data_IF_082943340674
#
_entry.id   IF_082943340674
#
_cell.length_a   1.000
_cell.length_b   1.000
_cell.length_c   1.000
_cell.angle_alpha   90.00
_cell.angle_beta   90.00
_cell.angle_gamma   90.00
#
_symmetry.space_group_name_H-M   'P 1'
#
loop_
_entity.id
_entity.type
_entity.pdbx_description
1 polymer ?
#
# COMPACT_ATOMS: atom_id res chain seq x y z
N UNK A 1 5.00 -49.66 -74.89
CA UNK A 1 4.41 -49.00 -73.94
C UNK A 1 3.79 -49.04 -72.48
N UNK A 2 2.85 -50.22 -72.54
CA UNK A 2 2.71 -50.36 -70.93
C UNK A 2 3.66 -50.31 -69.97
N UNK A 3 5.20 -50.72 -70.13
CA UNK A 3 6.13 -50.96 -69.16
C UNK A 3 6.00 -49.34 -68.70
N UNK A 4 6.41 -48.44 -69.30
CA UNK A 4 5.93 -46.76 -69.35
C UNK A 4 4.81 -46.17 -68.71
N UNK A 5 3.83 -46.66 -68.92
CA UNK A 5 2.62 -46.50 -67.99
C UNK A 5 2.75 -47.07 -66.77
N UNK A 6 2.88 -48.26 -66.24
CA UNK A 6 3.12 -48.75 -65.15
C UNK A 6 3.84 -47.74 -64.37
N UNK A 7 5.43 -47.53 -64.51
CA UNK A 7 6.39 -47.00 -64.23
C UNK A 7 5.71 -45.19 -63.62
N UNK A 8 5.17 -44.52 -64.82
CA UNK A 8 4.09 -43.46 -64.19
C UNK A 8 3.33 -43.76 -63.50
N UNK A 9 2.36 -44.85 -63.35
CA UNK A 9 1.21 -44.87 -62.48
C UNK A 9 2.04 -45.20 -61.17
N UNK A 10 3.44 -45.87 -60.90
CA UNK A 10 3.73 -46.53 -59.81
C UNK A 10 4.74 -45.06 -59.14
N UNK A 11 4.67 -44.21 -59.74
CA UNK A 11 5.29 -43.36 -59.38
C UNK A 11 4.23 -42.12 -59.20
N UNK A 12 2.94 -42.04 -59.38
CA UNK A 12 1.83 -41.07 -58.67
C UNK A 12 1.33 -41.83 -57.21
N UNK A 13 0.92 -43.13 -57.71
CA UNK A 13 0.98 -43.60 -56.13
C UNK A 13 1.79 -43.32 -54.80
N UNK A 14 2.74 -43.20 -54.93
CA UNK A 14 4.26 -42.66 -53.56
C UNK A 14 3.70 -41.10 -54.02
N UNK A 15 3.44 -40.46 -54.89
CA UNK A 15 3.19 -38.74 -54.73
C UNK A 15 1.71 -38.66 -53.80
N UNK A 16 0.58 -39.71 -54.11
CA UNK A 16 -0.79 -39.58 -53.23
C UNK A 16 -0.25 -40.14 -51.75
N UNK A 17 0.39 -41.28 -51.76
CA UNK A 17 0.70 -41.20 -49.96
C UNK A 17 1.44 -40.36 -49.91
N UNK A 18 2.50 -39.60 -50.53
CA UNK A 18 3.07 -38.61 -49.39
C UNK A 18 2.22 -37.06 -49.12
N UNK A 19 1.16 -37.14 -49.80
CA UNK A 19 0.01 -36.54 -49.56
C UNK A 19 -1.07 -35.96 -48.61
N UNK A 20 -1.17 -37.39 -49.00
CA UNK A 20 -2.17 -38.09 -47.86
C UNK A 20 -1.34 -38.06 -46.19
N UNK A 21 0.28 -38.32 -46.53
CA UNK A 21 0.73 -38.18 -44.79
C UNK A 21 0.36 -36.39 -44.91
N UNK A 22 0.80 -35.09 -45.44
CA UNK A 22 0.76 -33.52 -45.69
C UNK A 22 -0.49 -33.64 -45.34
N UNK A 23 -1.30 -34.35 -45.65
CA UNK A 23 -3.15 -33.66 -45.16
C UNK A 23 -3.24 -34.23 -43.97
N UNK A 24 -2.39 -35.25 -43.03
CA UNK A 24 -3.01 -35.50 -42.02
C UNK A 24 -1.96 -34.65 -41.13
N UNK A 25 -0.81 -34.17 -41.39
CA UNK A 25 0.08 -33.47 -40.28
C UNK A 25 -1.00 -31.53 -40.67
N UNK A 26 -1.17 -31.32 -41.42
CA UNK A 26 -2.09 -30.20 -41.54
C UNK A 26 -3.44 -30.26 -40.91
N UNK A 27 -4.03 -31.42 -40.78
CA UNK A 27 -5.17 -31.16 -40.19
C UNK A 27 -4.89 -31.44 -38.74
N UNK A 28 -3.86 -31.58 -38.04
CA UNK A 28 -3.39 -31.75 -36.72
C UNK A 28 -2.51 -30.52 -36.56
N UNK A 29 -2.13 -29.43 -37.30
CA UNK A 29 -1.58 -28.08 -37.16
C UNK A 29 -2.79 -27.42 -37.24
N UNK A 30 -3.86 -27.43 -38.00
CA UNK A 30 -4.92 -26.82 -37.90
C UNK A 30 -5.44 -26.90 -36.61
N UNK A 31 -6.02 -28.01 -36.08
CA UNK A 31 -6.33 -28.61 -34.89
C UNK A 31 -5.58 -27.73 -33.60
N UNK A 32 -4.54 -27.52 -33.97
CA UNK A 32 -3.05 -26.83 -33.03
C UNK A 32 -3.51 -25.47 -33.07
N UNK A 33 -3.49 -24.49 -34.17
CA UNK A 33 -4.10 -23.21 -34.35
C UNK A 33 -5.19 -22.68 -33.33
N UNK A 34 -6.45 -23.72 -33.96
CA UNK A 34 -7.69 -23.56 -32.92
C UNK A 34 -7.40 -23.27 -31.43
N UNK A 35 -6.56 -24.45 -31.30
CA UNK A 35 -6.22 -24.37 -29.24
C UNK A 35 -6.05 -23.58 -28.96
N UNK A 36 -4.47 -22.83 -30.07
CA UNK A 36 -3.88 -21.48 -29.30
C UNK A 36 -5.10 -21.03 -29.22
N UNK A 37 -5.74 -19.89 -30.67
CA UNK A 37 -6.18 -19.10 -30.68
C UNK A 37 -7.59 -19.30 -29.30
N UNK A 38 -8.19 -19.97 -28.79
CA UNK A 38 -9.08 -19.79 -27.68
C UNK A 38 -8.05 -19.86 -26.60
N UNK A 39 -6.81 -20.25 -26.41
CA UNK A 39 -5.81 -19.77 -24.97
C UNK A 39 -5.53 -18.26 -25.26
N UNK A 40 -5.58 -18.14 -26.64
CA UNK A 40 -4.97 -16.66 -26.72
C UNK A 40 -6.32 -15.45 -25.95
N UNK A 41 -7.21 -15.85 -26.71
CA UNK A 41 -8.59 -15.62 -25.97
C UNK A 41 -8.64 -15.37 -24.76
N UNK A 42 -8.81 -16.28 -23.85
CA UNK A 42 -9.09 -16.81 -22.35
C UNK A 42 -8.01 -15.47 -21.72
N UNK A 43 -6.42 -15.50 -22.09
CA UNK A 43 -5.72 -14.60 -21.59
C UNK A 43 -5.88 -13.28 -22.16
N UNK A 44 -5.86 -12.88 -22.78
CA UNK A 44 -6.89 -11.55 -22.96
C UNK A 44 -7.59 -11.00 -22.37
N UNK A 45 -8.74 -12.07 -22.42
CA UNK A 45 -9.77 -11.59 -21.23
C UNK A 45 -9.24 -11.57 -19.67
N UNK A 46 -8.23 -12.48 -19.54
CA UNK A 46 -7.71 -12.36 -18.01
C UNK A 46 -7.35 -11.57 -17.51
N UNK A 47 -6.54 -10.31 -18.91
CA UNK A 47 -5.34 -9.79 -18.70
C UNK A 47 -6.38 -8.26 -18.33
N UNK A 48 -7.86 -8.28 -18.94
CA UNK A 48 -8.25 -7.08 -19.25
C UNK A 48 -9.26 -7.03 -17.50
N UNK A 49 -9.22 -7.83 -17.40
CA UNK A 49 -9.78 -8.34 -15.80
C UNK A 49 -8.65 -7.91 -15.06
N UNK A 50 -7.46 -8.11 -15.26
CA UNK A 50 -6.48 -7.76 -14.02
C UNK A 50 -6.21 -6.11 -14.36
N UNK A 51 -6.09 -5.69 -15.31
CA UNK A 51 -6.08 -4.33 -15.34
C UNK A 51 -6.87 -3.63 -14.77
N UNK A 52 -8.30 -3.91 -14.85
CA UNK A 52 -9.01 -3.32 -14.64
C UNK A 52 -9.27 -3.29 -12.51
N UNK A 53 -9.04 -4.53 -12.19
CA UNK A 53 -8.64 -4.44 -11.08
C UNK A 53 -7.90 -3.91 -10.23
N UNK A 54 -6.37 -3.58 -11.34
CA UNK A 54 -5.33 -2.95 -10.71
C UNK A 54 -5.50 -1.50 -10.64
N UNK A 55 -6.34 -1.12 -11.20
CA UNK A 55 -6.91 0.18 -11.50
C UNK A 55 -7.81 0.47 -10.13
N UNK A 56 -8.69 -0.29 -10.00
CA UNK A 56 -9.65 -0.31 -8.75
C UNK A 56 -8.84 -0.16 -7.08
N UNK A 57 -7.56 -0.99 -7.58
CA UNK A 57 -6.98 -1.11 -6.20
C UNK A 57 -5.87 0.10 -6.47
N UNK A 58 -5.43 0.51 -7.31
CA UNK A 58 -4.87 1.93 -7.31
C UNK A 58 -5.67 3.39 -6.78
N UNK A 59 -7.06 3.44 -6.92
CA UNK A 59 -7.57 4.47 -6.79
C UNK A 59 -8.19 4.26 -4.91
N UNK A 60 -8.45 2.88 -4.55
CA UNK A 60 -8.62 2.55 -3.37
C UNK A 60 -7.41 2.87 -2.94
N UNK A 61 -5.70 2.51 -3.11
CA UNK A 61 -4.73 3.14 -2.27
C UNK A 61 -4.76 4.52 -2.69
N UNK A 62 -5.26 5.31 -3.43
CA UNK A 62 -5.22 7.11 -3.64
C UNK A 62 -5.91 7.50 -2.42
N UNK A 63 -6.99 7.05 -1.83
CA UNK A 63 -7.97 7.02 -1.46
C UNK A 63 -7.34 7.10 0.16
N UNK A 64 -6.66 6.11 0.70
CA UNK A 64 -6.47 5.25 1.80
C UNK A 64 -5.64 6.40 2.43
N UNK A 65 -4.64 6.82 1.28
CA UNK A 65 -2.95 7.73 1.24
C UNK A 65 -3.83 9.06 1.73
N UNK A 66 -4.86 9.49 1.30
CA UNK A 66 -5.75 11.00 1.23
C UNK A 66 -6.06 10.71 3.00
N UNK A 67 -6.83 10.01 3.02
CA UNK A 67 -6.93 9.52 4.68
C UNK A 67 -6.30 9.41 5.56
N UNK A 68 -5.04 8.81 5.43
CA UNK A 68 -3.84 8.38 6.43
C UNK A 68 -3.27 10.20 6.32
N UNK A 69 -2.75 11.25 5.51
CA UNK A 69 -2.39 12.28 5.28
C UNK A 69 -3.44 13.30 6.23
N UNK A 70 -4.90 13.49 5.94
CA UNK A 70 -5.56 13.76 7.03
C UNK A 70 -5.87 13.62 8.37
N UNK A 71 -5.53 12.40 8.52
CA UNK A 71 -5.75 11.73 9.78
C UNK A 71 -4.61 12.57 10.78
N UNK A 72 -2.91 12.18 9.91
CA UNK A 72 -1.60 12.48 10.60
C UNK A 72 -1.81 13.82 10.92
N UNK A 73 -2.53 15.21 10.03
CA UNK A 73 -2.78 16.42 10.15
C UNK A 73 -3.57 16.12 11.45
N UNK A 74 -4.78 15.92 11.38
CA UNK A 74 -5.74 15.84 12.51
C UNK A 74 -5.00 15.55 14.18
N UNK A 75 -4.09 14.84 14.14
CA UNK A 75 -3.64 14.02 15.14
C UNK A 75 -2.20 15.20 15.58
N UNK A 76 -1.28 15.66 14.64
CA UNK A 76 -0.72 16.69 15.01
C UNK A 76 -1.34 18.14 15.70
N UNK A 77 -2.76 18.07 15.09
CA UNK A 77 -3.41 19.70 15.75
C UNK A 77 -4.04 19.18 17.03
N UNK A 78 -4.63 17.51 17.26
CA UNK A 78 -4.87 17.24 18.54
C UNK A 78 -3.50 17.67 19.69
N UNK A 79 -2.07 17.20 19.52
CA UNK A 79 -0.75 17.57 20.27
C UNK A 79 -0.85 18.38 20.63
N UNK A 80 -1.20 19.57 19.76
CA UNK A 80 -0.98 21.20 20.19
C UNK A 80 -1.73 21.57 21.25
N UNK A 81 -3.34 21.22 20.48
CA UNK A 81 -3.86 21.63 21.51
C UNK A 81 -3.68 21.32 23.25
N UNK A 82 -3.25 19.76 23.37
CA UNK A 82 -3.26 18.95 24.39
C UNK A 82 -2.14 19.45 24.82
N UNK A 83 -0.75 20.09 24.30
CA UNK A 83 0.08 20.43 25.14
C UNK A 83 -0.58 22.08 25.42
N UNK A 84 -1.28 22.99 24.74
CA UNK A 84 -1.93 24.17 25.11
C UNK A 84 -2.74 23.75 26.62
N UNK A 85 -3.47 22.92 26.41
CA UNK A 85 -4.63 22.78 27.49
C UNK A 85 -3.69 22.12 28.74
N UNK A 86 -2.55 21.71 28.34
CA UNK A 86 -1.52 21.21 29.69
C UNK A 86 -0.93 22.29 30.13
N UNK A 87 -0.15 23.13 29.36
CA UNK A 87 0.51 24.56 29.82
C UNK A 87 -0.67 25.43 30.51
N UNK A 88 -1.84 25.56 30.07
CA UNK A 88 -2.66 26.74 30.76
C UNK A 88 -3.01 26.21 32.27
N UNK A 89 -3.34 24.32 32.40
CA UNK A 89 -3.33 24.04 33.87
C UNK A 89 -2.46 24.01 34.22
N UNK A 90 -0.78 23.82 33.94
CA UNK A 90 0.22 24.06 34.94
C UNK A 90 0.15 25.83 35.51
N UNK A 91 0.22 26.33 34.57
CA UNK A 91 -0.02 28.05 35.29
C UNK A 91 -0.66 28.02 36.28
N UNK A 92 -2.19 27.25 35.85
CA UNK A 92 -3.33 27.87 36.81
C UNK A 92 -3.01 27.38 38.75
N UNK A 93 -2.00 26.19 38.17
CA UNK A 93 -2.01 25.34 39.67
C UNK A 93 -0.82 25.88 40.10
N UNK A 94 0.32 26.28 39.19
CA UNK A 94 1.31 26.91 39.78
C UNK A 94 1.14 28.42 40.59
N UNK A 95 0.18 29.16 40.12
CA UNK A 95 -0.14 30.49 40.88
C UNK A 95 -0.75 30.09 42.11
N UNK A 96 -2.23 29.00 42.08
CA UNK A 96 -2.46 28.42 42.98
C UNK A 96 -1.63 27.56 44.32
N UNK A 97 -0.39 27.24 43.84
CA UNK A 97 0.37 26.42 44.88
C UNK A 97 1.31 27.86 45.07
N UNK A 98 1.71 28.90 44.67
CA UNK A 98 2.70 29.49 44.93
C UNK A 98 4.38 29.01 44.42
N UNK A 99 4.02 28.45 43.34
CA UNK A 99 4.83 27.73 42.58
C UNK A 99 6.16 26.62 43.14
N UNK A 100 5.22 26.00 43.79
CA UNK A 100 5.53 24.49 44.33
C UNK A 100 4.64 23.84 43.27
N UNK A 101 5.22 23.00 42.64
CA UNK A 101 5.07 21.50 41.86
C UNK A 101 5.13 20.44 42.45
N UNK A 102 4.15 19.67 43.33
CA UNK A 102 4.40 18.04 43.43
C UNK A 102 4.20 17.18 42.42
N UNK A 103 5.36 17.18 41.47
CA UNK A 103 5.02 15.92 40.27
C UNK A 103 4.12 14.39 40.03
N UNK A 104 4.31 13.96 41.24
CA UNK A 104 3.29 12.99 41.85
C UNK A 104 2.28 12.96 41.79
N UNK A 105 1.79 13.91 42.82
CA UNK A 105 0.09 14.45 42.58
C UNK A 105 -0.36 14.95 41.89
N UNK A 106 0.79 16.15 40.98
CA UNK A 106 -0.28 16.37 39.78
C UNK A 106 -0.09 15.59 38.47
N UNK A 107 0.72 13.90 38.61
CA UNK A 107 0.50 13.34 37.47
C UNK A 107 -1.06 12.50 37.87
N UNK A 108 -0.95 12.11 39.17
CA UNK A 108 -2.40 11.32 39.62
C UNK A 108 -3.60 11.93 39.05
N UNK A 109 -3.73 13.30 39.68
CA UNK A 109 -4.83 14.28 39.26
C UNK A 109 -5.33 14.86 38.14
N UNK A 110 -3.90 14.56 37.26
CA UNK A 110 -4.43 15.50 35.98
C UNK A 110 -4.25 14.15 34.80
N UNK A 111 -3.58 13.16 35.28
CA UNK A 111 -3.93 12.06 34.10
C UNK A 111 -2.61 11.94 33.06
N UNK A 112 -1.24 12.74 33.24
CA UNK A 112 -0.52 13.07 32.42
C UNK A 112 1.07 12.04 32.69
N UNK A 113 1.56 12.24 32.59
CA UNK A 113 2.78 11.80 32.42
C UNK A 113 4.44 13.00 32.73
N UNK A 114 4.93 12.31 33.49
CA UNK A 114 6.36 13.19 33.67
C UNK A 114 7.26 13.80 32.21
N UNK A 115 6.86 13.35 31.65
CA UNK A 115 7.42 13.80 30.27
C UNK A 115 6.98 14.95 29.43
N UNK A 116 5.50 14.70 29.91
CA UNK A 116 5.04 16.18 28.87
C UNK A 116 4.99 17.06 30.29
N UNK A 117 4.86 17.00 31.66
CA UNK A 117 5.11 17.87 32.16
C UNK A 117 6.23 19.04 32.24
N UNK A 118 7.35 18.20 32.19
CA UNK A 118 8.46 18.32 31.60
C UNK A 118 8.73 19.31 30.68
N UNK A 119 8.00 18.93 29.31
CA UNK A 119 8.65 19.24 27.75
C UNK A 119 7.45 20.81 28.17
N UNK A 120 6.17 21.06 28.77
CA UNK A 120 5.10 21.76 29.31
C UNK A 120 5.72 23.06 29.71
N UNK A 121 7.05 22.44 30.86
CA UNK A 121 7.04 23.41 32.07
C UNK A 121 8.47 24.34 31.19
N UNK A 122 9.13 23.51 30.43
CA UNK A 122 10.24 23.69 29.88
C UNK A 122 9.86 25.13 28.63
N UNK A 123 8.48 24.54 28.10
CA UNK A 123 7.93 25.31 26.75
C UNK A 123 7.35 26.88 27.42
N UNK A 124 6.68 26.35 29.04
CA UNK A 124 6.29 27.75 29.82
C UNK A 124 7.51 28.76 30.02
N UNK A 125 8.48 27.99 30.60
CA UNK A 125 9.56 29.00 30.52
C UNK A 125 10.26 29.71 29.30
N UNK A 126 10.16 28.81 28.37
CA UNK A 126 10.47 29.96 27.15
C UNK A 126 9.99 30.73 26.76
N UNK A 127 9.02 30.71 27.00
CA UNK A 127 7.27 31.60 26.79
C UNK A 127 7.48 32.94 27.50
N UNK A 128 8.62 32.96 28.74
CA UNK A 128 8.61 33.53 29.81
C UNK A 128 7.65 34.09 30.66
N UNK A 129 6.59 33.12 30.85
CA UNK A 129 5.55 32.97 31.24
C UNK A 129 5.92 31.95 33.05
N UNK A 130 7.05 31.38 33.39
CA UNK A 130 7.51 30.90 34.75
C UNK A 130 9.30 30.99 34.30
N UNK A 131 9.53 30.78 36.08
CA UNK A 131 11.35 30.68 36.11
C UNK A 131 11.11 29.48 36.65
N UNK A 132 11.97 28.78 36.43
CA UNK A 132 12.28 27.07 36.86
C UNK A 132 13.68 27.20 37.80
N UNK A 133 13.77 27.55 38.97
CA UNK A 133 14.78 27.38 40.20
C UNK A 133 15.28 25.48 39.80
N UNK A 134 16.33 26.00 39.71
CA UNK A 134 17.43 24.59 39.51
C UNK A 134 17.04 24.23 41.25
N UNK A 135 16.93 23.03 41.77
CA UNK A 135 17.24 22.81 43.29
C UNK A 135 18.62 22.82 43.25
N UNK A 136 19.30 23.52 44.25
CA UNK A 136 20.28 23.02 44.79
C UNK A 136 20.34 21.23 44.97
N UNK A 137 21.53 20.72 44.72
CA UNK A 137 21.43 19.40 45.06
C UNK A 137 22.57 19.57 46.51
N UNK A 138 22.15 19.16 47.57
CA UNK A 138 22.74 19.11 49.05
C UNK A 138 24.12 18.79 48.92
#
# INVERSE_FOLDING_TARGET
MLRGMITRITRAVKHIKALDEILEALAEEMERSERLERELEREKQLRVELENRLTEFSIALKNRERELKFLKQKISELERELSSVLEASLLKYLQSSKGTLPIKEYIQEYGTTQERIIEALKSLHRKGLIKIAREKEP
#
